data_IF_237794588334
#
_entry.id   IF_237794588334
#
_cell.length_a   1.000
_cell.length_b   1.000
_cell.length_c   1.000
_cell.angle_alpha   90.00
_cell.angle_beta   90.00
_cell.angle_gamma   90.00
#
_symmetry.space_group_name_H-M   'P 1'
#
loop_
_entity.id
_entity.type
_entity.pdbx_description
1 polymer ?
#
# COMPACT_ATOMS: atom_id res chain seq x y z
N UNK A 1 -17.37 17.63 -15.37
CA UNK A 1 -17.18 16.28 -14.94
C UNK A 1 -17.69 15.52 -15.49
N UNK A 2 -18.89 15.16 -16.51
CA UNK A 2 -19.64 14.00 -17.01
C UNK A 2 -19.47 14.58 -18.57
N UNK A 3 -18.35 15.69 -19.38
CA UNK A 3 -18.40 16.13 -20.59
C UNK A 3 -17.61 15.58 -21.70
N UNK A 4 -17.69 15.33 -22.84
CA UNK A 4 -17.01 14.74 -23.90
C UNK A 4 -15.62 14.97 -23.89
N UNK A 5 -15.45 16.25 -23.46
CA UNK A 5 -14.08 16.37 -23.31
C UNK A 5 -12.92 16.05 -21.93
N UNK A 6 -12.21 15.22 -22.18
CA UNK A 6 -11.31 14.27 -21.36
C UNK A 6 -10.79 15.24 -20.43
N UNK A 7 -10.09 16.66 -21.02
CA UNK A 7 -9.03 17.78 -20.29
C UNK A 7 -10.14 18.08 -19.52
N UNK A 8 -11.17 19.08 -19.67
CA UNK A 8 -12.19 19.79 -18.89
C UNK A 8 -12.76 19.03 -17.93
N UNK A 9 -12.51 17.55 -18.24
CA UNK A 9 -13.09 16.88 -17.01
C UNK A 9 -11.92 16.42 -15.96
N UNK A 10 -10.78 16.86 -16.61
CA UNK A 10 -9.58 16.50 -15.47
C UNK A 10 -9.44 17.54 -14.69
N UNK A 11 -9.90 18.64 -15.24
CA UNK A 11 -9.48 20.11 -14.59
C UNK A 11 -10.25 20.09 -13.63
N UNK A 12 -11.84 20.36 -13.84
CA UNK A 12 -13.10 20.21 -13.16
C UNK A 12 -12.36 19.10 -11.63
N UNK A 13 -12.35 18.18 -11.97
CA UNK A 13 -11.91 16.85 -11.05
C UNK A 13 -10.69 17.64 -10.32
N UNK A 14 -9.98 18.05 -10.56
CA UNK A 14 -8.68 18.70 -10.08
C UNK A 14 -9.22 19.81 -8.89
N UNK A 15 -10.12 20.48 -9.97
CA UNK A 15 -10.47 21.80 -9.07
C UNK A 15 -10.87 21.32 -7.41
N UNK A 16 -12.01 20.49 -7.49
CA UNK A 16 -12.87 19.75 -6.50
C UNK A 16 -11.79 19.08 -5.78
N UNK A 17 -10.96 18.10 -5.85
CA UNK A 17 -9.86 17.30 -5.01
C UNK A 17 -9.02 18.71 -4.38
N UNK A 18 -8.91 20.12 -4.76
CA UNK A 18 -8.46 20.56 -4.48
C UNK A 18 -9.14 21.89 -3.08
N UNK A 19 -10.35 21.56 -3.59
CA UNK A 19 -11.62 22.10 -2.79
C UNK A 19 -11.73 21.64 -1.67
N UNK A 20 -11.65 20.17 -1.54
CA UNK A 20 -11.81 19.16 -0.13
C UNK A 20 -10.09 19.12 0.58
N UNK A 21 -9.17 19.54 -0.49
CA UNK A 21 -8.05 19.52 0.79
C UNK A 21 -8.05 20.89 1.17
N UNK A 22 -8.57 22.22 0.70
CA UNK A 22 -8.53 23.28 1.33
C UNK A 22 -9.59 23.57 2.30
N UNK A 23 -10.43 22.86 2.57
CA UNK A 23 -11.68 23.28 3.25
C UNK A 23 -11.43 22.21 4.81
N UNK A 24 -11.01 23.14 5.75
CA UNK A 24 -11.17 22.98 7.46
C UNK A 24 -12.14 22.55 7.85
N UNK A 25 -13.36 23.52 7.34
CA UNK A 25 -15.14 23.57 7.87
C UNK A 25 -15.70 22.70 7.59
N UNK A 26 -15.63 22.28 6.32
CA UNK A 26 -16.16 21.15 6.04
C UNK A 26 -18.19 21.44 5.08
N UNK A 27 -18.18 22.91 5.52
CA UNK A 27 -19.25 23.04 5.16
C UNK A 27 -19.26 22.96 3.67
N UNK A 28 -18.40 23.47 2.70
CA UNK A 28 -18.06 23.77 0.91
C UNK A 28 -18.29 22.29 0.75
N UNK A 29 -17.48 21.59 1.26
CA UNK A 29 -17.25 20.03 1.34
C UNK A 29 -18.50 19.23 1.26
N UNK A 30 -19.47 19.04 2.02
CA UNK A 30 -20.89 18.91 2.22
C UNK A 30 -21.68 19.15 0.92
N UNK A 31 -21.81 20.49 0.76
CA UNK A 31 -22.32 20.67 -0.21
C UNK A 31 -21.95 20.60 -1.91
N UNK A 32 -20.88 20.50 -1.63
CA UNK A 32 -20.51 19.39 -3.21
C UNK A 32 -20.74 17.94 -3.40
N UNK A 33 -20.80 17.39 -2.11
CA UNK A 33 -21.32 16.04 -1.87
C UNK A 33 -22.71 15.43 -2.20
N UNK A 34 -23.63 17.05 -1.87
CA UNK A 34 -24.74 16.33 -1.62
C UNK A 34 -25.15 17.19 -3.01
N UNK A 35 -24.87 17.94 -3.95
CA UNK A 35 -24.79 17.77 -5.38
C UNK A 35 -24.60 16.69 -6.15
N UNK A 36 -23.33 15.95 -5.82
CA UNK A 36 -22.60 15.11 -6.40
C UNK A 36 -23.18 13.83 -6.35
N UNK A 37 -24.03 13.75 -4.88
CA UNK A 37 -24.65 12.68 -4.97
C UNK A 37 -26.48 12.31 -5.58
N UNK A 38 -27.22 13.46 -5.61
CA UNK A 38 -27.96 13.88 -6.48
C UNK A 38 -27.89 13.95 -7.93
N UNK A 39 -26.84 14.05 -8.35
CA UNK A 39 -26.36 14.13 -9.95
C UNK A 39 -26.25 12.32 -10.06
N UNK A 40 -25.79 11.08 -9.46
CA UNK A 40 -25.49 10.54 -9.48
C UNK A 40 -26.63 9.35 -9.78
N UNK A 41 -28.01 9.88 -8.52
CA UNK A 41 -29.14 9.67 -8.39
C UNK A 41 -30.04 9.80 -9.98
N UNK A 42 -29.81 10.86 -10.06
CA UNK A 42 -30.60 11.58 -11.38
C UNK A 42 -30.10 10.75 -12.74
N UNK A 43 -28.82 10.66 -12.83
CA UNK A 43 -28.66 9.35 -14.03
C UNK A 43 -28.38 8.21 -14.14
N UNK A 44 -28.75 7.67 -12.95
CA UNK A 44 -29.27 5.47 -13.28
C UNK A 44 -27.81 5.48 -12.43
N UNK A 45 -26.70 6.21 -12.38
CA UNK A 45 -25.54 5.54 -12.19
C UNK A 45 -24.59 5.54 -13.29
N UNK A 46 -25.00 5.85 -14.20
CA UNK A 46 -23.98 6.00 -15.52
C UNK A 46 -22.96 7.49 -15.50
N UNK A 47 -22.03 6.86 -14.31
CA UNK A 47 -21.22 8.60 -14.32
C UNK A 47 -20.21 7.90 -14.63
N UNK A 48 -18.93 8.51 -14.61
CA UNK A 48 -17.31 8.61 -14.74
C UNK A 48 -17.13 8.38 -13.75
N UNK A 49 -16.22 7.19 -13.25
CA UNK A 49 -15.42 6.46 -12.05
C UNK A 49 -14.58 7.86 -11.80
N UNK A 50 -14.42 8.82 -12.91
CA UNK A 50 -13.30 10.25 -11.69
C UNK A 50 -14.01 11.01 -10.95
N UNK A 51 -15.92 10.88 -11.22
CA UNK A 51 -16.19 11.37 -9.93
C UNK A 51 -16.11 11.19 -9.19
N UNK A 52 -16.54 9.76 -8.83
CA UNK A 52 -15.97 9.49 -7.73
C UNK A 52 -15.12 9.28 -6.68
N UNK A 53 -14.14 8.90 -7.46
CA UNK A 53 -12.31 8.89 -7.04
C UNK A 53 -12.00 10.37 -6.34
N UNK A 54 -12.84 11.68 -6.90
CA UNK A 54 -12.99 12.57 -6.01
C UNK A 54 -13.20 12.64 -4.39
N UNK A 55 -14.09 11.55 -4.06
CA UNK A 55 -14.57 11.26 -3.02
C UNK A 55 -13.20 10.80 -1.69
N UNK A 56 -12.29 10.28 -2.78
CA UNK A 56 -11.27 9.52 -1.94
C UNK A 56 -10.25 10.61 -1.55
N UNK A 57 -10.38 11.98 -1.88
CA UNK A 57 -9.77 13.14 -1.50
C UNK A 57 -9.88 13.71 -0.22
N UNK A 58 -11.01 13.41 0.16
CA UNK A 58 -11.74 13.99 1.87
C UNK A 58 -10.83 13.88 2.76
N UNK A 59 -10.36 14.77 3.16
CA UNK A 59 -9.81 14.93 4.65
C UNK A 59 -10.29 14.55 6.03
N UNK A 60 -11.42 13.37 5.97
CA UNK A 60 -12.28 12.96 6.97
C UNK A 60 -11.62 11.85 7.35
N UNK A 61 -10.50 12.18 8.16
CA UNK A 61 -9.53 11.61 8.68
C UNK A 61 -10.41 11.94 10.31
N UNK A 62 -10.53 10.92 10.80
CA UNK A 62 -10.93 11.31 12.59
C UNK A 62 -10.00 12.03 13.23
N UNK A 63 -10.34 12.88 13.79
CA UNK A 63 -9.56 13.72 14.52
C UNK A 63 -8.19 13.21 15.15
N UNK A 64 -6.90 13.48 14.72
CA UNK A 64 -5.80 13.39 14.92
C UNK A 64 -5.79 14.62 15.83
N UNK A 65 -6.82 14.56 16.87
CA UNK A 65 -6.21 15.86 17.73
C UNK A 65 -4.71 16.43 18.43
N UNK A 66 -3.86 14.98 18.20
CA UNK A 66 -2.58 15.63 18.77
C UNK A 66 -1.79 16.15 17.93
N UNK A 67 -1.71 16.58 16.28
CA UNK A 67 -0.87 16.95 15.53
C UNK A 67 -1.28 18.43 15.48
N UNK A 68 -2.78 18.35 15.61
CA UNK A 68 -2.88 19.90 14.86
C UNK A 68 -2.97 21.37 16.68
N UNK A 69 -2.61 20.25 17.51
CA UNK A 69 -2.40 20.82 18.95
C UNK A 69 -1.43 21.64 18.88
N UNK A 70 -0.01 20.98 18.59
CA UNK A 70 1.13 20.97 18.46
C UNK A 70 1.82 22.24 17.58
N UNK A 71 0.75 22.25 16.20
CA UNK A 71 1.16 23.32 15.46
C UNK A 71 0.43 24.55 15.88
N UNK A 72 -0.52 24.46 16.62
CA UNK A 72 -1.04 25.97 17.28
C UNK A 72 -0.64 26.42 18.57
N UNK A 73 0.76 25.42 18.81
CA UNK A 73 1.29 25.80 19.97
C UNK A 73 2.88 26.12 19.89
N UNK A 74 2.93 26.61 18.65
CA UNK A 74 4.60 27.18 18.07
C UNK A 74 4.63 28.58 18.41
N UNK A 75 4.78 29.05 19.32
CA UNK A 75 4.27 30.85 19.59
C UNK A 75 5.22 31.66 18.50
N UNK A 76 4.49 31.75 17.46
CA UNK A 76 5.72 32.65 16.84
C UNK A 76 6.68 33.73 17.32
N UNK A 77 7.88 33.79 17.09
CA UNK A 77 9.14 34.82 18.08
C UNK A 77 8.61 36.35 18.02
N UNK A 78 7.80 36.34 19.08
CA UNK A 78 7.68 38.12 19.75
C UNK A 78 8.61 38.50 20.06
N UNK A 79 9.46 38.68 18.77
CA UNK A 79 10.80 40.22 18.60
C UNK A 79 9.58 41.43 19.18
N UNK A 80 9.79 42.28 20.39
CA UNK A 80 9.22 43.71 20.82
C UNK A 80 7.60 43.66 21.22
N UNK A 81 7.72 42.89 22.23
CA UNK A 81 6.41 43.42 23.05
C UNK A 81 6.76 44.44 24.15
N UNK A 82 8.04 44.44 24.21
CA UNK A 82 8.66 45.37 25.58
C UNK A 82 8.77 47.19 25.05
N UNK A 83 8.52 47.53 23.50
CA UNK A 83 8.82 48.90 23.19
C UNK A 83 7.46 49.53 23.02
N UNK A 84 6.42 48.92 22.95
CA UNK A 84 4.99 49.16 22.80
C UNK A 84 4.54 49.56 24.07
N UNK A 85 4.89 49.03 25.13
CA UNK A 85 4.36 49.04 26.53
C UNK A 85 4.31 50.58 27.05
N UNK A 86 5.75 51.54 26.58
CA UNK A 86 5.86 52.42 27.33
C UNK A 86 4.88 53.75 27.21
N UNK A 87 3.81 54.07 26.46
CA UNK A 87 3.43 55.15 26.24
C UNK A 87 1.80 54.91 27.24
N UNK A 88 1.28 54.08 27.65
CA UNK A 88 -0.09 53.58 27.87
C UNK A 88 -0.79 54.28 29.42
N UNK A 89 -1.71 54.61 29.47
CA UNK A 89 -2.23 54.89 30.85
C UNK A 89 -2.43 53.69 31.59
N UNK A 90 -2.33 54.22 32.95
CA UNK A 90 -2.60 52.96 34.00
C UNK A 90 -4.11 51.88 33.81
N UNK A 91 -5.27 53.43 33.23
CA UNK A 91 -6.41 52.79 32.78
C UNK A 91 -6.81 51.72 31.52
N UNK A 92 -6.32 52.52 30.39
CA UNK A 92 -5.82 51.82 29.03
C UNK A 92 -4.64 50.39 29.25
N UNK A 93 -3.62 50.05 30.25
CA UNK A 93 -3.62 48.78 30.65
C UNK A 93 -4.34 47.92 30.98
N UNK A 94 -5.39 48.34 31.68
CA UNK A 94 -6.25 47.43 32.71
C UNK A 94 -7.67 47.10 31.46
N UNK A 95 -8.14 48.29 30.65
CA UNK A 95 -9.09 47.56 29.26
C UNK A 95 -8.79 47.12 28.53
N UNK A 96 -6.91 46.97 28.38
CA UNK A 96 -6.19 46.17 26.92
C UNK A 96 -6.02 44.84 27.38
N UNK A 97 -6.06 44.45 28.67
CA UNK A 97 -5.92 43.21 29.26
C UNK A 97 -6.76 42.86 29.48
N UNK A 98 -8.11 43.49 29.79
CA UNK A 98 -10.08 43.11 29.79
C UNK A 98 -9.65 42.31 28.77
N UNK A 99 -9.76 43.27 27.66
CA UNK A 99 -9.59 42.86 25.78
C UNK A 99 -8.96 41.49 25.49
N UNK A 100 -7.60 41.45 26.11
CA UNK A 100 -6.63 40.45 25.61
C UNK A 100 -7.70 39.19 26.37
N UNK A 101 -8.09 39.83 27.34
CA UNK A 101 -8.63 37.87 28.36
C UNK A 101 -10.28 37.54 27.65
N UNK A 102 -10.47 38.50 27.23
CA UNK A 102 -12.11 38.43 26.55
C UNK A 102 -11.66 38.03 25.00
N UNK A 103 -11.19 38.39 24.09
CA UNK A 103 -10.44 38.13 22.99
C UNK A 103 -9.84 35.96 23.04
N UNK A 104 -9.30 36.34 24.28
CA UNK A 104 -8.55 34.75 24.52
C UNK A 104 -10.03 33.60 24.96
N UNK A 105 -11.15 34.31 25.85
CA UNK A 105 -12.10 33.41 26.44
C UNK A 105 -12.85 33.61 24.91
N UNK A 106 -13.36 34.05 24.35
CA UNK A 106 -13.97 34.21 22.26
C UNK A 106 -13.10 33.38 21.69
N UNK A 107 -11.75 33.01 21.27
CA UNK A 107 -11.33 32.09 20.79
C UNK A 107 -11.23 30.68 21.61
N UNK A 108 -11.66 30.68 22.63
CA UNK A 108 -11.16 29.48 23.40
C UNK A 108 -12.97 29.12 23.19
N UNK A 109 -14.05 29.62 23.12
CA UNK A 109 -15.36 29.42 22.98
C UNK A 109 -15.77 28.90 21.18
N UNK A 110 -15.32 29.73 20.42
CA UNK A 110 -14.99 29.80 18.84
C UNK A 110 -14.80 28.36 18.41
N UNK A 111 -13.23 28.03 19.27
CA UNK A 111 -12.61 26.83 19.23
C UNK A 111 -13.58 25.74 19.58
N UNK A 112 -13.88 25.31 20.29
CA UNK A 112 -14.33 24.21 21.16
C UNK A 112 -16.51 24.46 20.14
N UNK A 113 -16.98 25.26 20.21
CA UNK A 113 -17.80 25.41 18.89
C UNK A 113 -17.82 25.09 17.77
N UNK A 114 -16.56 25.33 17.09
CA UNK A 114 -16.29 24.84 15.57
C UNK A 114 -15.68 23.32 15.74
N UNK A 115 -15.60 23.30 16.73
CA UNK A 115 -14.89 21.18 16.13
C UNK A 115 -16.58 20.42 16.75
N UNK A 116 -17.19 20.82 17.57
CA UNK A 116 -18.79 20.21 17.74
C UNK A 116 -19.32 20.43 16.36
N UNK A 117 -19.70 21.80 15.67
CA UNK A 117 -20.58 21.84 14.39
C UNK A 117 -19.49 21.35 13.30
N UNK A 118 -17.87 20.92 13.30
CA UNK A 118 -17.27 20.15 12.45
C UNK A 118 -17.67 19.05 12.21
N UNK A 119 -17.45 18.22 13.41
CA UNK A 119 -18.16 16.44 13.73
C UNK A 119 -19.24 16.67 13.18
N UNK A 120 -20.20 17.08 13.64
CA UNK A 120 -21.60 17.09 13.39
C UNK A 120 -21.71 17.18 11.47
N UNK A 121 -21.03 18.14 10.85
CA UNK A 121 -21.03 18.06 9.58
C UNK A 121 -20.08 17.02 8.72
N UNK A 122 -19.35 16.41 9.81
CA UNK A 122 -18.22 15.46 8.90
C UNK A 122 -19.21 14.44 9.03
N UNK A 123 -19.96 14.15 10.18
CA UNK A 123 -21.05 12.73 10.26
C UNK A 123 -21.97 13.09 9.13
N UNK A 124 -22.89 14.21 8.76
CA UNK A 124 -23.43 14.11 7.87
C UNK A 124 -23.25 14.06 6.45
N UNK A 125 -21.91 14.80 6.12
CA UNK A 125 -20.92 14.36 4.77
C UNK A 125 -20.84 13.01 4.43
N UNK A 126 -20.17 11.90 5.96
CA UNK A 126 -20.11 10.36 5.79
C UNK A 126 -21.37 9.62 5.69
N UNK A 127 -22.64 10.04 5.83
CA UNK A 127 -23.62 9.08 5.99
C UNK A 127 -24.34 9.55 4.18
N UNK A 128 -23.77 10.87 3.47
CA UNK A 128 -24.34 10.73 2.68
C UNK A 128 -23.44 10.27 1.56
N UNK A 129 -22.31 10.10 1.78
CA UNK A 129 -20.68 9.21 0.86
C UNK A 129 -21.69 7.92 1.10
N UNK A 130 -21.86 7.11 2.32
CA UNK A 130 -21.93 6.04 2.60
C UNK A 130 -23.55 5.48 2.23
N UNK A 131 -24.61 6.25 1.92
CA UNK A 131 -25.77 6.22 1.36
C UNK A 131 -25.41 5.92 0.16
N UNK A 132 -24.92 7.06 -0.37
CA UNK A 132 -24.19 6.80 -2.01
C UNK A 132 -23.47 5.56 -2.63
N UNK A 133 -22.92 5.30 -1.80
CA UNK A 133 -22.12 3.83 -2.09
C UNK A 133 -22.62 2.55 -1.50
N UNK A 134 -23.73 2.53 -0.85
CA UNK A 134 -24.64 1.69 -0.54
C UNK A 134 -25.57 1.28 -1.16
N UNK A 135 -26.32 2.51 -2.11
CA UNK A 135 -27.16 2.15 -2.96
C UNK A 135 -26.45 1.84 -4.68
N UNK A 136 -25.23 2.46 -4.24
CA UNK A 136 -24.55 1.65 -5.93
C UNK A 136 -24.16 0.45 -5.81
N UNK A 137 -23.42 -0.18 -4.49
CA UNK A 137 -23.93 -1.69 -4.47
C UNK A 137 -24.92 -2.25 -4.55
N UNK A 138 -25.69 -1.93 -4.01
CA UNK A 138 -27.28 -2.57 -4.15
C UNK A 138 -28.14 -2.62 -5.56
N UNK A 139 -27.88 -1.23 -6.40
CA UNK A 139 -28.68 -1.67 -7.20
C UNK A 139 -27.57 -1.49 -8.73
N UNK A 140 -25.92 -1.27 -8.54
CA UNK A 140 -25.14 -1.45 -9.80
C UNK A 140 -23.89 -2.11 -9.69
N UNK A 141 -24.48 -3.39 -8.83
CA UNK A 141 -22.99 -4.27 -9.30
C UNK A 141 -22.50 -4.36 -10.39
N UNK A 142 -22.73 -4.01 -11.56
CA UNK A 142 -21.81 -4.20 -12.73
C UNK A 142 -21.57 -3.32 -13.20
N UNK A 143 -21.89 -1.67 -12.72
CA UNK A 143 -21.40 -0.78 -12.88
C UNK A 143 -19.65 0.01 -13.18
N UNK A 144 -19.33 0.10 -13.94
CA UNK A 144 -17.80 1.16 -13.97
C UNK A 144 -17.59 1.92 -12.49
N UNK A 145 -18.78 2.26 -11.62
CA UNK A 145 -18.28 2.95 -10.54
C UNK A 145 -18.10 1.89 -9.32
N UNK A 146 -18.02 0.81 -9.44
CA UNK A 146 -17.78 -0.61 -8.28
C UNK A 146 -16.56 -0.53 -7.94
N UNK A 147 -14.90 -0.14 -8.60
CA UNK A 147 -14.17 -0.19 -8.16
C UNK A 147 -13.76 1.49 -7.20
N UNK A 148 -14.08 2.05 -7.98
CA UNK A 148 -13.95 3.55 -6.87
C UNK A 148 -14.89 4.00 -5.83
N UNK A 149 -15.92 2.91 -5.88
CA UNK A 149 -16.88 2.78 -4.37
C UNK A 149 -15.66 1.60 -3.52
N UNK A 150 -15.10 0.61 -3.69
CA UNK A 150 -14.74 -0.59 -3.15
C UNK A 150 -13.80 0.57 -2.26
N UNK A 151 -12.73 0.95 -3.13
CA UNK A 151 -11.60 1.56 -2.48
C UNK A 151 -12.24 3.22 -1.98
N UNK A 152 -13.07 3.68 -1.80
CA UNK A 152 -13.52 4.64 -0.78
C UNK A 152 -14.21 3.62 0.11
N UNK A 153 -14.54 2.69 0.55
CA UNK A 153 -15.61 1.80 1.33
C UNK A 153 -14.06 1.51 2.06
N UNK A 154 -12.58 0.72 1.14
CA UNK A 154 -11.84 0.40 1.87
C UNK A 154 -11.09 1.85 2.91
N UNK A 155 -10.73 2.82 2.30
CA UNK A 155 -10.46 4.41 2.88
C UNK A 155 -11.21 4.12 4.50
N UNK A 156 -13.05 4.41 4.15
CA UNK A 156 -13.42 4.94 5.26
C UNK A 156 -13.93 3.60 6.25
N UNK A 157 -13.64 2.78 5.90
CA UNK A 157 -14.50 1.52 6.52
C UNK A 157 -14.57 1.61 8.23
N UNK A 158 -13.58 2.40 8.31
CA UNK A 158 -13.04 2.95 10.41
C UNK A 158 -14.23 3.65 10.85
N UNK A 159 -15.00 4.19 9.76
CA UNK A 159 -15.82 5.09 10.33
C UNK A 159 -17.41 5.12 10.21
N UNK A 160 -17.36 3.85 9.38
CA UNK A 160 -18.95 3.12 9.30
C UNK A 160 -19.58 2.28 10.76
N UNK A 161 -21.00 3.15 11.24
CA UNK A 161 -21.53 2.76 12.28
C UNK A 161 -21.85 1.21 12.10
N UNK A 162 -21.42 0.20 13.10
CA UNK A 162 -21.33 -0.93 13.51
C UNK A 162 -22.33 -1.54 13.01
N UNK A 163 -23.89 -1.14 12.82
CA UNK A 163 -25.18 -1.33 12.50
C UNK A 163 -24.81 -1.81 11.28
N UNK A 164 -24.07 -1.63 10.52
CA UNK A 164 -24.38 -1.10 8.95
C UNK A 164 -23.52 -2.39 8.64
N UNK A 165 -22.44 -3.08 9.70
CA UNK A 165 -21.80 -3.88 9.15
C UNK A 165 -22.28 -5.30 8.45
N UNK A 166 -22.99 -6.07 9.23
CA UNK A 166 -24.00 -7.05 8.59
C UNK A 166 -23.88 -7.29 6.98
N UNK A 167 -25.43 -6.32 7.12
CA UNK A 167 -25.79 -5.48 5.76
C UNK A 167 -24.66 -5.54 4.56
N UNK A 168 -23.56 -4.87 4.96
CA UNK A 168 -22.51 -4.56 4.23
C UNK A 168 -21.46 -6.00 3.86
N UNK A 169 -21.25 -6.90 4.82
CA UNK A 169 -20.42 -8.34 5.06
C UNK A 169 -21.63 -9.50 3.89
N UNK A 170 -22.35 -9.15 4.04
CA UNK A 170 -23.46 -10.42 3.25
C UNK A 170 -23.38 -9.81 2.15
N UNK A 171 -23.28 -8.29 1.41
CA UNK A 171 -23.46 -7.76 0.14
C UNK A 171 -21.75 -8.06 -0.91
N UNK A 172 -20.69 -7.69 0.42
CA UNK A 172 -19.10 -8.06 0.15
C UNK A 172 -19.35 -9.40 -0.07
N UNK A 173 -19.57 -10.40 0.58
CA UNK A 173 -19.60 -11.77 0.80
C UNK A 173 -20.28 -12.12 -0.99
N UNK A 174 -21.86 -12.17 -1.24
CA UNK A 174 -22.74 -12.25 -2.50
C UNK A 174 -21.66 -11.68 -3.71
N UNK A 175 -20.85 -10.43 -3.59
CA UNK A 175 -19.58 -10.16 -4.81
C UNK A 175 -18.19 -10.94 -5.06
N UNK A 176 -18.23 -11.15 -4.02
CA UNK A 176 -16.94 -12.09 -3.95
C UNK A 176 -17.41 -13.78 -4.59
N UNK A 177 -18.44 -14.52 -4.39
CA UNK A 177 -19.26 -15.66 -4.79
C UNK A 177 -19.95 -15.42 -6.44
N UNK A 178 -20.43 -14.33 -6.44
CA UNK A 178 -20.81 -14.20 -8.27
C UNK A 178 -19.65 -14.01 -8.89
N UNK A 179 -18.54 -14.15 -8.49
CA UNK A 179 -17.18 -13.96 -9.01
C UNK A 179 -16.71 -13.39 -10.74
N UNK A 180 -17.73 -11.86 -11.06
CA UNK A 180 -17.77 -11.51 -12.36
C UNK A 180 -17.03 -10.39 -11.47
N UNK A 181 -15.96 -10.18 -10.62
CA UNK A 181 -15.34 -9.14 -9.94
C UNK A 181 -14.04 -8.83 -11.29
N UNK A 182 -13.41 -7.81 -11.45
CA UNK A 182 -11.86 -7.86 -11.73
C UNK A 182 -10.67 -7.73 -10.29
N UNK A 183 -9.94 -8.04 -10.99
CA UNK A 183 -8.77 -8.11 -9.58
C UNK A 183 -8.54 -7.45 -8.75
N UNK A 184 -9.24 -5.95 -9.45
CA UNK A 184 -8.44 -4.71 -8.11
C UNK A 184 -9.92 -4.55 -7.57
N UNK A 185 -11.06 -5.19 -7.67
CA UNK A 185 -12.15 -5.09 -6.95
C UNK A 185 -12.33 -5.88 -6.02
N UNK A 186 -11.73 -7.20 -6.16
CA UNK A 186 -11.94 -8.39 -5.30
C UNK A 186 -11.03 -8.16 -4.46
N UNK A 187 -10.21 -7.65 -4.64
CA UNK A 187 -9.00 -6.61 -3.58
C UNK A 187 -9.15 -6.24 -2.53
N UNK A 188 -10.02 -4.77 -2.90
CA UNK A 188 -10.58 -3.99 -2.22
C UNK A 188 -12.03 -4.04 -1.52
N UNK A 189 -12.99 -5.31 -2.00
CA UNK A 189 -13.63 -5.89 -1.32
C UNK A 189 -13.10 -6.54 -0.22
N UNK A 190 -12.08 -7.72 -0.38
CA UNK A 190 -11.25 -8.22 0.70
C UNK A 190 -10.80 -7.15 1.82
N UNK A 191 -10.13 -6.00 1.07
CA UNK A 191 -9.68 -5.19 2.46
C UNK A 191 -10.36 -4.40 2.97
N UNK A 192 -11.75 -4.11 2.57
CA UNK A 192 -12.93 -3.64 3.31
C UNK A 192 -13.49 -4.15 3.90
N UNK A 193 -13.50 -5.87 3.50
CA UNK A 193 -14.02 -6.72 4.59
C UNK A 193 -13.32 -6.47 5.92
N UNK A 194 -12.36 -6.72 5.53
CA UNK A 194 -11.22 -6.55 6.99
C UNK A 194 -10.27 -5.86 7.52
N UNK A 195 -10.85 -4.52 7.06
CA UNK A 195 -11.11 -3.09 7.78
C UNK A 195 -12.51 -3.37 9.23
N UNK A 196 -13.68 -3.74 8.42
CA UNK A 196 -14.98 -3.76 8.91
C UNK A 196 -14.89 -4.37 10.16
N UNK A 197 -14.29 -5.83 9.92
CA UNK A 197 -14.01 -6.74 11.14
C UNK A 197 -12.84 -6.30 11.84
N UNK A 198 -11.78 -5.94 11.61
CA UNK A 198 -10.85 -5.06 12.59
C UNK A 198 -11.26 -3.49 13.18
N UNK A 199 -10.94 -3.77 14.75
CA UNK A 199 -11.27 -2.59 15.41
C UNK A 199 -12.72 -3.02 16.09
N UNK A 200 -13.95 -1.86 15.56
CA UNK A 200 -14.76 -1.82 16.16
C UNK A 200 -16.12 -2.97 15.69
N UNK A 201 -15.61 -3.58 14.73
CA UNK A 201 -16.29 -4.81 14.36
C UNK A 201 -15.71 -6.41 14.74
N UNK A 202 -14.77 -6.29 15.50
CA UNK A 202 -13.89 -7.37 16.23
C UNK A 202 -14.57 -8.17 17.63
N UNK A 203 -15.85 -7.37 18.07
CA UNK A 203 -16.96 -7.63 19.06
C UNK A 203 -17.73 -8.52 17.95
N UNK A 204 -18.44 -8.07 16.81
CA UNK A 204 -19.39 -8.97 16.32
C UNK A 204 -18.88 -10.42 15.48
N UNK A 205 -17.68 -10.87 16.07
CA UNK A 205 -17.38 -12.55 15.86
C UNK A 205 -18.01 -13.11 14.62
N UNK A 206 -17.81 -12.39 13.43
CA UNK A 206 -18.02 -12.84 12.13
C UNK A 206 -17.13 -13.57 11.74
N UNK A 207 -17.37 -14.96 10.86
CA UNK A 207 -16.11 -15.50 10.33
C UNK A 207 -16.02 -15.21 9.21
N UNK A 208 -14.37 -14.55 8.46
CA UNK A 208 -14.16 -14.83 7.71
C UNK A 208 -13.43 -15.30 6.66
N UNK A 209 -13.71 -16.62 7.21
CA UNK A 209 -13.12 -17.81 6.60
C UNK A 209 -13.17 -17.68 4.88
N UNK A 210 -14.31 -17.40 4.23
CA UNK A 210 -14.21 -17.10 2.87
C UNK A 210 -13.51 -16.26 2.28
N UNK A 211 -13.28 -15.02 3.21
CA UNK A 211 -12.50 -13.99 2.60
C UNK A 211 -10.53 -14.40 2.84
N UNK A 212 -10.61 -15.33 3.80
CA UNK A 212 -9.25 -15.67 3.79
C UNK A 212 -8.99 -16.85 2.76
N UNK A 213 -10.13 -17.52 2.12
CA UNK A 213 -9.88 -18.37 1.08
C UNK A 213 -9.53 -17.78 -0.26
N UNK A 214 -10.61 -16.22 -0.47
CA UNK A 214 -10.57 -15.86 -1.21
C UNK A 214 -9.33 -14.67 -1.75
N UNK A 215 -8.70 -14.29 -0.90
CA UNK A 215 -7.47 -13.75 -0.51
C UNK A 215 -6.05 -14.69 -0.64
N UNK A 216 -5.86 -15.72 -0.58
CA UNK A 216 -5.02 -16.58 -0.68
C UNK A 216 -5.18 -17.10 -2.16
N UNK A 217 -6.33 -17.31 -2.72
CA UNK A 217 -6.54 -17.85 -3.99
C UNK A 217 -6.02 -16.09 -5.18
N UNK A 218 -6.68 -14.95 -4.44
CA UNK A 218 -6.36 -14.11 -5.38
C UNK A 218 -4.64 -13.79 -4.95
N UNK A 219 -4.10 -14.20 -4.25
CA UNK A 219 -2.63 -13.66 -4.33
C UNK A 219 -1.65 -14.73 -5.67
N UNK A 220 -2.01 -15.69 -6.27
CA UNK A 220 -1.18 -16.16 -7.50
C UNK A 220 -1.61 -14.98 -8.64
N UNK A 221 -2.50 -14.39 -8.84
CA UNK A 221 -2.78 -13.46 -9.79
C UNK A 221 -1.97 -12.46 -9.84
N UNK A 222 -1.52 -12.28 -8.80
CA UNK A 222 -0.26 -11.29 -8.71
C UNK A 222 0.62 -11.77 -9.20
N UNK A 223 1.24 -10.65 -10.19
CA UNK A 223 2.39 -10.67 -11.35
C UNK A 223 3.39 -9.79 -11.66
N UNK A 224 4.22 -9.38 -12.01
CA UNK A 224 5.22 -8.44 -12.55
C UNK A 224 4.57 -7.63 -13.82
N UNK A 225 4.05 -8.66 -14.51
CA UNK A 225 3.77 -7.99 -15.96
C UNK A 225 2.38 -7.19 -16.24
N UNK A 226 1.78 -6.62 -14.95
CA UNK A 226 0.57 -5.38 -15.21
C UNK A 226 1.04 -4.45 -14.61
N UNK A 227 0.57 -4.43 -13.56
CA UNK A 227 0.72 -3.21 -12.59
C UNK A 227 1.43 -3.60 -11.01
N UNK A 228 1.81 -2.64 -9.80
CA UNK A 228 2.51 -3.03 -9.10
C UNK A 228 1.66 -2.43 -7.83
N UNK A 229 0.35 -1.57 -8.30
CA UNK A 229 -1.02 -1.08 -7.29
C UNK A 229 -1.16 -2.02 -6.66
N UNK A 230 -1.44 -3.29 -7.17
CA UNK A 230 -2.14 -4.09 -6.54
C UNK A 230 -1.59 -4.95 -5.32
N UNK A 231 -0.16 -4.97 -4.82
CA UNK A 231 0.66 -5.52 -4.11
C UNK A 231 0.58 -4.53 -3.04
N UNK A 232 0.70 -3.01 -3.47
CA UNK A 232 0.10 -2.47 -1.81
C UNK A 232 -1.02 -2.64 -1.05
N UNK A 233 -2.28 -2.65 -1.95
CA UNK A 233 -3.39 -3.28 -1.40
C UNK A 233 -3.23 -4.51 -0.40
N UNK A 234 -2.86 -5.24 -1.54
CA UNK A 234 -2.22 -6.90 -0.99
C UNK A 234 -1.40 -6.53 0.71
N UNK A 235 -0.49 -6.03 0.54
CA UNK A 235 0.16 -5.45 1.86
C UNK A 235 -0.17 -4.67 2.80
N UNK A 236 -1.39 -3.68 2.96
CA UNK A 236 -2.13 -3.13 3.34
C UNK A 236 -3.22 -4.12 4.24
N UNK A 237 -3.40 -5.03 2.88
CA UNK A 237 -4.82 -6.11 3.63
C UNK A 237 -3.86 -7.06 4.29
N UNK A 238 -2.92 -7.62 4.48
CA UNK A 238 -2.35 -8.86 5.22
C UNK A 238 -2.11 -8.01 6.76
N UNK A 239 -1.23 -6.61 6.82
CA UNK A 239 -1.03 -6.01 7.92
C UNK A 239 -2.22 -6.22 8.79
N UNK A 240 -3.51 -5.44 8.35
CA UNK A 240 -4.92 -5.49 9.05
C UNK A 240 -5.41 -7.16 9.25
N UNK A 241 -4.93 -8.06 8.51
CA UNK A 241 -5.94 -9.14 8.81
C UNK A 241 -4.72 -10.49 9.64
N UNK A 242 -3.28 -10.54 9.38
CA UNK A 242 -2.58 -11.17 10.18
C UNK A 242 -1.93 -10.66 11.37
N UNK A 243 -1.23 -9.16 11.35
CA UNK A 243 -0.83 -8.24 12.09
C UNK A 243 -2.18 -7.59 13.28
N UNK A 244 -3.20 -7.54 13.17
CA UNK A 244 -4.16 -6.60 13.69
C UNK A 244 -4.92 -7.82 14.27
N UNK A 245 -5.53 -8.95 13.02
CA UNK A 245 -6.42 -10.08 14.51
C UNK A 245 -5.38 -11.33 13.97
N UNK A 246 -4.35 -11.09 15.05
CA UNK A 246 -3.46 -12.33 15.12
C UNK A 246 -4.20 -13.25 15.96
N UNK A 247 -5.28 -12.78 16.93
CA UNK A 247 -5.83 -13.82 18.14
C UNK A 247 -6.77 -14.99 16.87
N UNK A 248 -7.19 -14.33 16.26
CA UNK A 248 -8.69 -15.17 15.45
C UNK A 248 -8.00 -16.15 14.21
N UNK A 249 -6.05 -15.75 13.59
CA UNK A 249 -5.88 -16.41 12.68
C UNK A 249 -5.06 -18.06 13.03
N UNK A 250 -5.35 -18.76 12.94
CA UNK A 250 -4.48 -20.17 13.19
C UNK A 250 -3.30 -20.79 12.70
N UNK A 251 -2.11 -21.38 13.47
CA UNK A 251 -1.20 -21.21 13.04
C UNK A 251 -0.77 -21.88 11.38
N UNK A 252 -1.52 -22.91 10.90
CA UNK A 252 -1.96 -23.34 10.25
C UNK A 252 -1.93 -22.40 8.74
N UNK A 253 -3.09 -21.21 8.74
CA UNK A 253 -3.16 -20.50 8.16
C UNK A 253 -2.16 -19.29 7.85
N UNK A 254 -1.35 -18.73 8.99
CA UNK A 254 -0.25 -18.42 8.94
C UNK A 254 0.62 -18.71 8.42
N UNK A 255 1.23 -20.20 8.84
CA UNK A 255 2.26 -20.72 7.68
C UNK A 255 1.87 -20.96 6.16
N UNK A 256 0.50 -21.46 5.81
CA UNK A 256 0.24 -21.36 4.28
C UNK A 256 0.62 -20.11 3.61
N UNK A 257 0.07 -18.85 4.33
CA UNK A 257 0.08 -17.25 3.89
C UNK A 257 2.05 -17.12 3.76
N UNK A 258 2.48 -17.47 4.65
CA UNK A 258 3.83 -17.17 4.82
C UNK A 258 4.67 -18.19 3.19
N UNK A 259 4.43 -19.11 3.25
CA UNK A 259 4.67 -20.12 1.96
C UNK A 259 4.64 -19.30 0.77
N UNK A 260 3.42 -19.20 0.53
CA UNK A 260 2.68 -18.45 -0.54
C UNK A 260 3.31 -17.27 -0.69
N UNK A 261 3.47 -16.58 0.02
CA UNK A 261 4.04 -15.17 -0.01
C UNK A 261 5.29 -14.81 -0.46
N UNK A 262 6.12 -15.86 0.01
CA UNK A 262 7.74 -16.30 -0.32
C UNK A 262 8.04 -16.88 -2.03
N UNK A 263 6.41 -17.72 -2.30
CA UNK A 263 6.61 -18.14 -3.73
C UNK A 263 6.24 -16.71 -4.67
N UNK A 264 5.58 -16.20 -4.26
CA UNK A 264 5.31 -15.07 -4.76
C UNK A 264 5.93 -13.82 -4.88
N UNK A 265 6.73 -13.81 -3.68
CA UNK A 265 7.52 -12.86 -3.97
C UNK A 265 8.87 -13.40 -5.21
N UNK A 266 8.89 -14.52 -5.75
CA UNK A 266 9.55 -14.74 -7.02
C UNK A 266 9.20 -14.23 -8.12
N UNK A 267 7.61 -13.93 -8.26
CA UNK A 267 7.34 -13.68 -9.68
C UNK A 267 6.63 -12.25 -9.70
N UNK A 268 7.34 -11.30 -8.41
CA UNK A 268 6.94 -9.99 -8.68
C UNK A 268 7.91 -8.89 -8.65
N UNK A 269 8.11 -7.84 -9.02
CA UNK A 269 9.05 -6.49 -8.98
C UNK A 269 9.87 -6.61 -7.75
N UNK A 270 11.21 -6.24 -7.97
CA UNK A 270 11.91 -5.97 -6.48
C UNK A 270 10.94 -5.12 -5.56
N UNK A 271 10.16 -4.12 -5.57
CA UNK A 271 10.00 -3.32 -4.24
C UNK A 271 8.72 -4.12 -4.53
N UNK A 272 8.17 -4.78 -4.65
CA UNK A 272 6.93 -6.11 -4.10
C UNK A 272 7.46 -6.95 -3.39
N UNK A 273 8.49 -7.43 -3.87
CA UNK A 273 9.56 -8.51 -3.08
C UNK A 273 9.83 -7.86 -1.86
N UNK A 274 10.98 -7.03 -1.54
CA UNK A 274 10.89 -6.53 -0.41
C UNK A 274 9.71 -6.05 0.51
N UNK A 275 8.29 -5.52 0.18
CA UNK A 275 7.10 -5.35 0.62
C UNK A 275 6.44 -6.99 1.51
N UNK A 276 6.75 -7.94 0.48
CA UNK A 276 6.23 -9.12 0.93
C UNK A 276 7.05 -10.01 1.94
N UNK A 277 8.76 -9.80 1.38
CA UNK A 277 9.47 -10.18 2.45
C UNK A 277 9.26 -9.25 3.86
N UNK A 278 9.32 -8.04 4.14
CA UNK A 278 9.13 -7.12 5.39
C UNK A 278 7.92 -7.88 6.17
N UNK A 279 6.62 -7.61 5.33
CA UNK A 279 5.41 -8.72 5.74
C UNK A 279 5.94 -9.58 6.40
N UNK A 280 6.45 -10.87 5.66
CA UNK A 280 7.02 -12.14 6.21
C UNK A 280 7.67 -12.04 7.48
N UNK A 281 8.58 -10.63 8.11
CA UNK A 281 9.11 -10.66 9.05
C UNK A 281 8.76 -10.53 10.03
N UNK A 282 7.41 -9.83 9.84
CA UNK A 282 6.50 -9.02 10.89
C UNK A 282 5.31 -10.49 10.88
N UNK A 283 5.74 -11.19 9.80
CA UNK A 283 4.47 -12.72 10.33
C UNK A 283 5.14 -13.50 11.31
N UNK A 284 6.91 -13.73 11.01
CA UNK A 284 7.76 -14.77 11.86
C UNK A 284 7.51 -14.22 13.26
N UNK A 285 7.62 -12.88 13.55
CA UNK A 285 7.61 -12.44 14.88
C UNK A 285 6.60 -12.44 15.58
N UNK A 286 5.22 -12.20 14.71
CA UNK A 286 3.77 -12.74 15.22
C UNK A 286 3.20 -13.94 15.43
N UNK A 287 3.62 -14.76 14.97
CA UNK A 287 3.84 -16.51 15.40
C UNK A 287 4.78 -16.95 15.96
N UNK A 288 5.09 -17.29 16.80
CA UNK A 288 6.57 -18.08 17.31
C UNK A 288 6.84 -19.28 16.25
N UNK A 289 5.89 -20.30 16.30
CA UNK A 289 5.89 -21.42 15.48
C UNK A 289 6.26 -21.21 13.83
N UNK A 290 6.38 -20.57 13.04
CA UNK A 290 6.97 -20.13 12.10
C UNK A 290 8.35 -20.83 11.63
N UNK A 291 8.80 -21.11 12.44
CA UNK A 291 10.68 -21.32 12.37
C UNK A 291 10.59 -23.03 12.01
N UNK A 292 9.21 -23.91 12.02
CA UNK A 292 9.25 -25.11 11.73
C UNK A 292 9.62 -24.69 9.78
N UNK A 293 9.06 -23.54 9.22
CA UNK A 293 9.25 -23.95 7.46
C UNK A 293 11.06 -23.65 7.27
N UNK A 294 11.81 -23.22 8.59
CA UNK A 294 13.28 -22.92 7.99
C UNK A 294 14.04 -24.43 8.27
N UNK A 295 13.22 -25.31 8.97
CA UNK A 295 13.85 -26.66 9.22
C UNK A 295 12.96 -27.73 8.19
N UNK A 296 14.34 -28.73 7.63
CA UNK A 296 13.67 -29.57 6.66
C UNK A 296 12.59 -30.58 6.87
N UNK A 297 12.69 -30.97 8.76
CA UNK A 297 11.28 -31.76 9.19
C UNK A 297 10.62 -31.53 8.97
N UNK A 298 9.46 -32.58 7.99
CA UNK A 298 8.41 -32.63 8.14
C UNK A 298 7.50 -33.05 9.46
N UNK A 299 6.54 -32.30 10.37
CA UNK A 299 6.41 -32.58 11.63
C UNK A 299 4.74 -33.13 11.59
N UNK A 300 4.13 -33.31 10.44
CA UNK A 300 2.68 -33.99 10.06
C UNK A 300 2.39 -35.54 9.31
N UNK A 301 1.49 -35.77 9.14
CA UNK A 301 1.03 -36.28 8.12
C UNK A 301 0.91 -35.70 6.82
N UNK A 302 0.95 -36.45 5.80
CA UNK A 302 0.18 -35.87 4.39
C UNK A 302 1.71 -34.99 3.70
N UNK A 303 1.25 -34.49 2.52
CA UNK A 303 1.82 -33.86 1.52
C UNK A 303 1.70 -31.94 1.21
N UNK A 304 2.73 -31.54 1.18
CA UNK A 304 2.25 -30.02 0.96
C UNK A 304 1.43 -29.70 -0.18
N UNK A 305 0.50 -29.27 -0.45
CA UNK A 305 -0.42 -29.03 -2.11
C UNK A 305 -0.19 -27.57 -2.01
N UNK A 306 0.45 -26.83 -3.19
CA UNK A 306 0.65 -25.55 -3.32
C UNK A 306 -0.80 -25.25 -3.73
N UNK A 307 -1.65 -25.85 -4.55
CA UNK A 307 -2.69 -25.54 -5.83
C UNK A 307 -3.42 -25.36 -4.78
N UNK A 308 -4.12 -25.87 -3.65
CA UNK A 308 -5.53 -26.15 -2.98
C UNK A 308 -5.43 -24.33 -2.69
N UNK A 309 -7.04 -23.65 -3.30
CA UNK A 309 -7.56 -22.05 -2.64
C UNK A 309 -7.51 -22.41 -1.12
N UNK A 310 -7.68 -23.35 -0.39
CA UNK A 310 -7.83 -23.31 1.20
C UNK A 310 -6.60 -23.41 1.80
N UNK A 311 -6.44 -22.29 2.87
CA UNK A 311 -4.42 -21.92 3.33
C UNK A 311 -4.78 -23.42 4.83
N UNK A 312 -6.00 -23.79 5.16
CA UNK A 312 -5.45 -24.68 6.14
C UNK A 312 -5.76 -25.85 5.87
N UNK A 313 -6.10 -26.75 4.68
CA UNK A 313 -5.70 -27.75 4.27
C UNK A 313 -4.52 -27.97 3.17
N UNK A 314 -3.69 -26.65 3.02
CA UNK A 314 -2.35 -27.32 2.05
C UNK A 314 -1.69 -27.47 2.83
N UNK A 315 -1.62 -27.80 4.40
CA UNK A 315 -0.03 -28.71 4.94
C UNK A 315 0.97 -28.05 4.70
N UNK A 316 0.91 -26.44 4.85
CA UNK A 316 2.16 -25.56 4.73
C UNK A 316 3.06 -26.34 5.95
N UNK A 317 2.79 -26.54 7.11
CA UNK A 317 4.09 -27.41 7.74
C UNK A 317 4.47 -28.71 7.58
N UNK A 318 4.62 -29.24 6.28
CA UNK A 318 5.15 -30.47 5.35
C UNK A 318 6.29 -29.93 4.95
N UNK A 319 6.75 -28.16 4.62
CA UNK A 319 7.18 -27.82 3.39
C UNK A 319 8.56 -27.14 4.34
N UNK A 320 8.97 -26.46 3.63
CA UNK A 320 10.23 -25.80 3.91
C UNK A 320 10.50 -24.52 2.79
N UNK A 321 11.12 -23.23 3.60
CA UNK A 321 10.90 -21.88 3.04
C UNK A 321 12.21 -22.34 1.81
N UNK A 322 12.72 -23.11 0.64
CA UNK A 322 13.22 -22.81 -0.59
C UNK A 322 13.57 -22.04 -1.25
N UNK A 323 12.40 -20.76 -1.39
CA UNK A 323 12.33 -19.83 -2.10
C UNK A 323 13.04 -18.37 -1.35
N UNK A 324 12.99 -18.40 -0.62
CA UNK A 324 14.40 -17.44 0.47
C UNK A 324 15.83 -17.67 -0.43
N UNK A 325 15.99 -18.87 -0.61
CA UNK A 325 17.28 -19.35 -1.13
C UNK A 325 17.66 -18.82 -2.58
N UNK A 326 16.40 -18.70 -3.27
CA UNK A 326 16.75 -18.00 -4.24
C UNK A 326 16.54 -16.86 -4.51
N UNK A 327 16.07 -16.09 -3.64
CA UNK A 327 15.98 -14.77 -3.49
C UNK A 327 17.30 -14.16 -2.75
N UNK A 328 17.54 -15.12 -1.69
CA UNK A 328 19.41 -14.60 -1.19
C UNK A 328 20.44 -14.57 -2.67
N UNK A 329 19.90 -14.77 -3.87
CA UNK A 329 20.60 -14.40 -5.49
C UNK A 329 20.13 -13.77 -6.14
N UNK A 330 19.22 -13.07 -5.65
CA UNK A 330 17.97 -11.89 -6.42
C UNK A 330 18.90 -10.75 -6.79
N UNK A 331 18.70 -9.87 -7.82
CA UNK A 331 19.71 -9.11 -8.39
C UNK A 331 19.38 -7.24 -7.77
N UNK A 332 18.36 -7.42 -6.74
CA UNK A 332 18.81 -6.41 -5.37
C UNK A 332 18.98 -6.54 -4.47
N UNK A 333 19.98 -5.80 -3.66
CA UNK A 333 21.13 -6.19 -2.83
C UNK A 333 20.17 -6.30 -1.22
N UNK A 334 19.44 -5.40 -1.69
CA UNK A 334 18.01 -5.35 -0.54
C UNK A 334 17.73 -6.77 -0.31
N UNK A 335 16.87 -7.39 -1.22
CA UNK A 335 16.07 -8.47 -1.41
C UNK A 335 17.07 -10.00 -0.72
N UNK A 336 18.09 -9.78 -1.35
CA UNK A 336 19.05 -10.60 -0.74
C UNK A 336 19.47 -10.51 0.55
N UNK A 337 20.17 -8.92 1.15
CA UNK A 337 19.73 -9.08 2.34
C UNK A 337 18.99 -9.57 3.42
N UNK A 338 17.13 -8.93 3.01
CA UNK A 338 15.83 -9.56 3.72
C UNK A 338 15.72 -11.07 3.40
N UNK A 339 16.45 -11.74 2.55
CA UNK A 339 16.06 -13.36 2.17
C UNK A 339 17.30 -14.11 3.36
N UNK A 340 18.28 -13.62 3.55
CA UNK A 340 19.49 -13.81 4.46
C UNK A 340 18.86 -13.44 5.85
N UNK A 341 18.83 -12.44 6.46
CA UNK A 341 17.68 -11.87 7.24
C UNK A 341 16.84 -13.31 7.99
N UNK A 342 15.40 -13.77 7.15
CA UNK A 342 14.58 -14.15 6.94
C UNK A 342 15.12 -15.81 7.37
N UNK A 343 16.03 -16.30 6.39
CA UNK A 343 16.61 -17.31 6.71
C UNK A 343 16.86 -17.91 8.08
N UNK A 344 18.20 -16.74 8.76
CA UNK A 344 18.04 -16.85 9.68
C UNK A 344 17.02 -16.49 11.07
N UNK A 345 15.78 -17.30 10.52
CA UNK A 345 14.93 -17.08 12.19
C UNK A 345 14.46 -15.47 12.37
N UNK A 346 14.62 -14.38 11.61
CA UNK A 346 14.53 -13.12 12.16
C UNK A 346 14.83 -12.20 12.89
N UNK A 347 16.50 -12.78 13.28
CA UNK A 347 16.95 -12.22 14.51
C UNK A 347 16.83 -10.57 14.54
N UNK A 348 16.57 -10.24 16.23
CA UNK A 348 15.85 -9.14 16.42
C UNK A 348 17.91 -8.15 16.88
N UNK A 349 18.23 -9.08 17.23
CA UNK A 349 19.93 -8.61 17.47
C UNK A 349 21.12 -9.70 16.82
N UNK A 350 22.11 -8.96 16.11
CA UNK A 350 23.56 -10.02 16.02
C UNK A 350 23.87 -9.50 14.52
N UNK A 351 24.59 -10.32 14.12
CA UNK A 351 25.33 -10.06 12.80
C UNK A 351 24.31 -10.33 11.90
N UNK A 352 23.48 -11.08 11.69
CA UNK A 352 22.43 -11.02 10.55
C UNK A 352 21.26 -10.15 10.96
N UNK A 353 21.56 -9.39 11.98
CA UNK A 353 20.23 -8.40 11.85
C UNK A 353 20.38 -7.30 10.89
N UNK A 354 19.02 -6.90 10.81
CA UNK A 354 18.29 -5.81 9.96
C UNK A 354 18.86 -4.43 10.02
N UNK A 355 19.76 -3.24 9.41
CA UNK A 355 19.74 -2.23 10.00
C UNK A 355 18.40 -1.56 10.51
N UNK A 356 18.79 -0.74 11.58
CA UNK A 356 17.57 0.10 12.45
C UNK A 356 16.61 0.17 11.09
N UNK A 357 16.93 1.01 10.34
CA UNK A 357 16.35 1.92 9.45
C UNK A 357 15.26 1.33 8.26
N UNK A 358 15.50 -0.34 8.40
CA UNK A 358 14.43 -1.52 7.58
C UNK A 358 13.97 -1.89 8.92
N UNK A 359 14.31 -2.20 9.42
CA UNK A 359 13.54 -2.97 10.53
C UNK A 359 12.14 -1.91 11.21
N UNK A 360 12.39 -0.73 11.32
CA UNK A 360 11.35 0.03 11.70
C UNK A 360 10.50 0.70 10.32
N UNK A 361 10.67 0.11 9.64
CA UNK A 361 9.71 0.67 8.25
C UNK A 361 8.68 -0.30 7.92
N UNK A 362 7.36 0.50 8.10
CA UNK A 362 6.40 -0.41 7.50
C UNK A 362 6.96 -1.38 5.91
N UNK A 363 6.16 -2.27 6.60
CA UNK A 363 6.38 -3.09 4.44
C UNK A 363 5.70 -2.00 3.40
N UNK A 364 5.16 -1.35 3.62
CA UNK A 364 4.09 -0.57 2.62
C UNK A 364 5.14 0.89 2.57
N UNK A 365 5.80 1.24 3.29
CA UNK A 365 7.10 2.81 3.55
C UNK A 365 8.24 1.71 2.80
N UNK A 366 8.62 0.39 2.66
CA UNK A 366 9.82 -0.34 2.07
C UNK A 366 9.57 0.18 0.62
N UNK A 367 8.13 -0.71 0.26
CA UNK A 367 7.53 -0.89 -1.11
C UNK A 367 7.84 0.54 -1.76
N UNK A 368 7.15 1.74 -1.02
CA UNK A 368 7.32 2.78 -1.72
C UNK A 368 8.52 3.51 -1.71
N UNK A 369 9.68 3.24 -0.95
CA UNK A 369 10.93 3.78 -0.82
C UNK A 369 12.14 3.07 -1.67
N UNK A 370 11.62 1.86 -2.45
CA UNK A 370 12.36 1.43 -3.60
C UNK A 370 11.39 1.07 -4.45
N UNK A 371 10.67 1.64 -4.86
CA UNK A 371 9.51 1.75 -6.21
C UNK A 371 11.12 2.25 -7.33
N UNK A 372 10.86 1.34 -8.52
CA UNK A 372 11.37 1.85 -9.50
C UNK A 372 10.68 2.74 -10.46
N UNK A 373 9.35 3.10 -10.07
CA UNK A 373 8.56 4.28 -10.98
C UNK A 373 9.57 5.49 -11.01
N UNK A 374 10.42 6.09 -10.20
CA UNK A 374 11.25 7.48 -10.99
C UNK A 374 12.38 6.90 -11.59
N UNK A 375 12.72 5.86 -12.15
CA UNK A 375 14.21 5.16 -12.85
C UNK A 375 15.11 5.60 -12.02
N UNK A 376 15.15 5.59 -10.75
CA UNK A 376 16.33 5.37 -9.48
C UNK A 376 16.33 4.18 -9.06
N UNK A 377 17.83 3.62 -9.30
CA UNK A 377 17.80 2.10 -8.57
C UNK A 377 18.23 2.40 -7.00
N UNK A 378 17.60 2.62 -6.15
CA UNK A 378 17.96 2.31 -4.55
C UNK A 378 18.21 1.14 -4.08
N UNK A 379 19.58 0.78 -3.06
CA UNK A 379 20.65 1.90 -3.47
C UNK A 379 20.97 1.94 -4.46
N UNK A 380 21.91 2.90 -5.10
CA UNK A 380 22.22 2.98 -6.49
C UNK A 380 23.55 1.53 -6.29
N UNK A 381 23.01 1.34 -8.09
CA UNK A 381 24.24 0.37 -8.59
C UNK A 381 26.01 0.39 -8.16
N UNK A 382 26.30 -0.29 -7.42
CA UNK A 382 27.69 0.13 -7.01
C UNK A 382 28.35 0.19 -8.64
N UNK A 383 28.51 0.77 -8.68
CA UNK A 383 29.64 1.03 -10.26
C UNK A 383 31.07 0.40 -9.55
N UNK A 384 31.13 -0.52 -10.61
CA UNK A 384 32.27 -1.05 -10.49
C UNK A 384 33.39 -0.75 -10.12
N UNK A 385 34.23 -0.71 -8.82
CA UNK A 385 34.98 0.28 -8.34
C UNK A 385 36.19 -0.32 -9.02
N UNK A 386 36.68 0.83 -10.30
CA UNK A 386 37.79 0.77 -11.28
C UNK A 386 39.02 0.31 -10.08
N UNK A 387 39.39 -0.22 -10.28
CA UNK A 387 40.70 -0.57 -9.25
C UNK A 387 40.52 -1.43 -8.23
N UNK A 388 40.53 -2.40 -8.06
CA UNK A 388 41.63 -3.09 -7.56
C UNK A 388 42.41 -3.80 -8.91
N UNK A 389 43.81 -3.36 -8.98
CA UNK A 389 44.47 -4.43 -9.80
C UNK A 389 44.17 -5.83 -9.15
N UNK A 390 43.65 -6.64 -8.87
CA UNK A 390 44.14 -7.60 -8.64
C UNK A 390 44.86 -8.46 -10.21
N UNK A 391 46.23 -8.38 -10.06
CA UNK A 391 47.14 -8.89 -10.90
C UNK A 391 46.06 -10.14 -11.39
N UNK A 392 45.34 -10.03 -12.75
CA UNK A 392 44.56 -10.99 -13.77
C UNK A 392 45.58 -11.75 -13.37
N UNK A 393 45.49 -12.73 -13.24
CA UNK A 393 46.47 -14.28 -13.35
C UNK A 393 45.95 -13.95 -15.13
N UNK A 394 47.20 -13.66 -15.84
CA UNK A 394 47.32 -13.66 -17.36
C UNK A 394 46.91 -15.39 -17.38
N UNK A 395 46.07 -15.95 -17.56
CA UNK A 395 45.72 -16.94 -17.50
C UNK A 395 45.98 -17.26 -19.19
N UNK A 396 47.08 -17.46 -19.82
CA UNK A 396 47.90 -17.81 -20.87
C UNK A 396 48.11 -19.16 -21.20
N UNK A 397 47.14 -19.82 -21.09
CA UNK A 397 46.59 -21.44 -21.04
C UNK A 397 45.10 -21.75 -20.82
N UNK A 398 44.74 -21.63 -21.77
CA UNK A 398 43.33 -22.08 -21.97
C UNK A 398 44.06 -23.64 -22.14
N UNK A 399 43.49 -24.29 -21.38
CA UNK A 399 43.81 -26.15 -21.41
C UNK A 399 43.73 -27.04 -22.67
N UNK A 400 43.33 -26.48 -23.66
CA UNK A 400 42.99 -26.74 -25.18
C UNK A 400 44.14 -26.22 -25.87
N UNK A 401 45.36 -26.87 -26.46
CA UNK A 401 46.33 -25.99 -27.25
C UNK A 401 45.33 -25.57 -29.10
N UNK A 402 44.45 -26.58 -29.42
CA UNK A 402 43.74 -26.10 -30.44
C UNK A 402 43.39 -25.10 -30.55
N UNK A 403 42.16 -24.67 -29.38
CA UNK A 403 41.65 -23.42 -29.19
C UNK A 403 42.49 -22.20 -29.41
N UNK A 404 43.32 -22.01 -29.02
CA UNK A 404 44.42 -21.35 -28.69
C UNK A 404 45.04 -21.15 -30.05
N UNK A 405 45.24 -21.99 -31.03
CA UNK A 405 45.65 -21.90 -32.55
C UNK A 405 44.34 -21.46 -33.20
N UNK A 406 43.67 -22.02 -33.22
CA UNK A 406 42.72 -21.40 -33.55
C UNK A 406 41.94 -19.73 -33.42
N UNK A 407 41.90 -19.37 -32.27
CA UNK A 407 41.98 -17.81 -32.06
C UNK A 407 42.69 -17.09 -32.71
N UNK A 408 44.45 -17.58 -32.61
CA UNK A 408 45.60 -16.99 -33.21
C UNK A 408 45.38 -16.59 -34.78
N UNK A 409 44.54 -17.27 -35.62
CA UNK A 409 44.20 -17.81 -36.51
C UNK A 409 43.29 -16.44 -37.19
N UNK A 410 42.23 -16.55 -36.23
CA UNK A 410 41.19 -15.67 -36.35
C UNK A 410 41.58 -14.09 -35.92
N UNK A 411 42.44 -13.96 -34.88
CA UNK A 411 42.46 -12.76 -35.05
C UNK A 411 43.59 -12.06 -35.69
N UNK A 412 44.70 -12.61 -36.29
CA UNK A 412 45.33 -12.38 -37.37
C UNK A 412 44.92 -12.21 -38.76
N UNK A 413 43.23 -12.32 -39.13
CA UNK A 413 43.13 -11.83 -40.08
C UNK A 413 42.27 -10.77 -40.20
N UNK A 414 41.99 -10.18 -39.19
CA UNK A 414 40.82 -8.95 -38.64
C UNK A 414 41.65 -7.63 -39.36
N UNK A 415 42.16 -7.76 -40.10
CA UNK A 415 42.69 -6.52 -40.92
C UNK A 415 41.90 -6.33 -42.17
N UNK A 416 40.63 -6.19 -42.19
CA UNK A 416 39.97 -5.08 -42.96
C UNK A 416 38.60 -4.72 -42.21
N UNK A 417 38.61 -3.23 -41.89
CA UNK A 417 37.22 -3.03 -41.47
C UNK A 417 36.76 -2.49 -42.51
N UNK A 418 35.45 -3.49 -42.65
CA UNK A 418 34.44 -2.83 -44.00
C UNK A 418 33.37 -2.38 -42.58
N UNK A 419 33.00 -1.14 -42.65
CA UNK A 419 31.86 -0.30 -41.93
C UNK A 419 30.72 -1.63 -42.51
N UNK A 420 29.99 -2.06 -41.54
CA UNK A 420 28.91 -3.12 -41.22
C UNK A 420 27.65 -2.75 -41.43
N UNK A 421 27.37 -1.65 -42.30
CA UNK A 421 26.01 -1.28 -42.92
C UNK A 421 24.63 -2.33 -41.98
N UNK A 422 24.41 -2.28 -40.92
CA UNK A 422 23.18 -3.08 -40.63
C UNK A 422 21.71 -2.84 -41.42
N UNK A 423 21.27 -2.14 -42.05
CA UNK A 423 20.57 -1.34 -42.87
C UNK A 423 19.83 -2.18 -43.71
N UNK A 424 20.56 -3.32 -44.52
CA UNK A 424 20.57 -4.24 -45.77
C UNK A 424 19.52 -5.58 -44.59
N UNK A 425 19.11 -5.51 -43.90
CA UNK A 425 18.73 -6.91 -43.20
C UNK A 425 17.35 -6.47 -42.64
N UNK A 426 16.83 -5.20 -42.55
CA UNK A 426 15.94 -4.75 -41.99
C UNK A 426 14.39 -5.11 -43.58
N UNK A 427 14.85 -5.05 -45.28
CA UNK A 427 14.12 -5.11 -46.18
C UNK A 427 13.44 -6.65 -46.16
N UNK A 428 13.92 -7.13 -45.57
CA UNK A 428 13.09 -8.77 -45.73
C UNK A 428 12.36 -9.36 -45.55
N UNK A 429 11.51 -8.30 -43.88
CA UNK A 429 10.51 -8.58 -43.29
C UNK A 429 9.26 -8.43 -43.82
N UNK A 430 9.35 -7.71 -44.93
CA UNK A 430 7.95 -6.77 -45.42
C UNK A 430 7.62 -7.72 -46.82
N UNK A 431 6.72 -9.18 -46.95
CA UNK A 431 6.02 -9.56 -47.44
C UNK A 431 5.17 -10.43 -47.41
#
# INVERSE_FOLDING_TARGET
MNDLSKSISEMCCEAVKKLFKQDKLGQASLGVIKVISGFVKGRNYDVRPEMLKTFLCLRIKEVEVKKDTEDINKPKKFMTFKEKRKNLSRMQRKWKKAEEKLERELREAEASESTEKKLKLHTETLNIVFVTYFRILKKAQRSPLLPAVLEGLAKFAHLINVEFFDDLLVVLHSLIESGDLSYQESLHCVQTAFHILSGQGDVLNIDPMKFYTHLYKTLFKLHAGATNEGVEIVLQCLDVMLTKRRKQVSQQRALAFIKRLCTLGLHVLPNSSIGILATNRILMHTFPKTDLLLDNESQGSGVFLPELDEPEYCNAQNTALWELHALRRHFHPIVRRLAAHLIAGAPLEGSEALKPELSRRSAIELFEAYSMAAMTFNPPVETSSSKRKDNVLQGDSFLNEDLNQLTKRLCSEADTQLPLDFTRYLKTSLR
#
